data_IF_829289306709
#
_entry.id   IF_829289306709
#
_cell.length_a   1.000
_cell.length_b   1.000
_cell.length_c   1.000
_cell.angle_alpha   90.00
_cell.angle_beta   90.00
_cell.angle_gamma   90.00
#
_symmetry.space_group_name_H-M   'P 1'
#
loop_
_entity.id
_entity.type
_entity.pdbx_description
1 polymer ?
#
# COMPACT_ATOMS: atom_id res chain seq x y z
N UNK A 1 13.04 4.77 -24.75
CA UNK A 1 14.15 4.17 -24.43
C UNK A 1 12.86 2.16 -24.04
N UNK A 2 12.76 1.41 -24.86
CA UNK A 2 12.57 0.06 -24.80
C UNK A 2 12.53 -0.87 -23.72
N UNK A 3 11.88 -0.38 -22.96
CA UNK A 3 11.99 -1.35 -21.43
C UNK A 3 12.10 -3.33 -21.94
N UNK A 4 13.27 -3.46 -21.60
CA UNK A 4 12.96 -5.28 -22.30
C UNK A 4 12.31 -5.48 -20.62
N UNK A 5 10.95 -6.29 -21.46
CA UNK A 5 10.40 -7.10 -19.99
C UNK A 5 11.28 -8.28 -19.59
N UNK A 6 11.76 -8.12 -18.34
CA UNK A 6 11.84 -9.71 -17.96
C UNK A 6 11.30 -10.69 -17.91
N UNK A 7 11.44 -11.79 -18.63
CA UNK A 7 11.01 -13.01 -17.91
C UNK A 7 11.21 -13.36 -16.61
N UNK A 8 10.07 -13.59 -16.29
CA UNK A 8 10.20 -13.99 -14.76
C UNK A 8 9.25 -13.37 -13.76
N UNK A 9 8.77 -14.01 -13.28
CA UNK A 9 7.25 -13.95 -11.85
C UNK A 9 6.32 -12.71 -12.04
N UNK A 10 5.53 -12.42 -13.06
CA UNK A 10 3.86 -11.57 -12.64
C UNK A 10 3.43 -11.32 -11.32
N UNK A 11 3.91 -10.30 -10.77
CA UNK A 11 3.42 -10.38 -9.28
C UNK A 11 1.91 -10.45 -9.61
N UNK A 12 1.12 -10.37 -8.34
CA UNK A 12 -0.21 -9.97 -8.42
C UNK A 12 -0.35 -8.41 -8.31
N UNK A 13 -1.14 -7.78 -9.02
CA UNK A 13 -1.47 -6.54 -9.30
C UNK A 13 -2.82 -6.34 -9.05
N UNK A 14 -3.04 -5.33 -7.83
CA UNK A 14 -4.30 -4.98 -7.05
C UNK A 14 -4.87 -4.38 -7.97
N UNK A 15 -6.34 -4.28 -7.98
CA UNK A 15 -6.79 -3.54 -9.18
C UNK A 15 -8.30 -2.70 -8.10
N UNK A 16 -8.99 -3.35 -7.36
CA UNK A 16 -9.45 -2.81 -6.34
C UNK A 16 -9.77 -3.05 -5.19
N UNK A 17 -9.78 -2.68 -3.31
CA UNK A 17 -10.54 -3.32 -2.34
C UNK A 17 -11.75 -2.80 -2.27
N UNK A 18 -12.15 -3.75 -0.98
CA UNK A 18 -13.83 -3.23 -0.78
C UNK A 18 -13.16 -3.85 1.23
N UNK A 19 -13.60 -3.02 2.06
CA UNK A 19 -13.38 -2.48 3.18
C UNK A 19 -14.91 -2.61 4.13
N UNK A 20 -15.26 -3.39 5.05
CA UNK A 20 -16.25 -2.74 5.61
C UNK A 20 -16.19 -3.12 7.51
N UNK A 21 -16.61 -2.98 8.31
CA UNK A 21 -16.90 -3.10 9.46
C UNK A 21 -15.43 -3.12 10.11
N UNK A 22 -14.37 -1.85 9.79
CA UNK A 22 -13.27 -1.52 10.27
C UNK A 22 -13.44 -0.26 11.14
N UNK A 23 -12.83 -0.14 12.20
CA UNK A 23 -13.31 1.18 12.68
C UNK A 23 -14.42 2.11 12.43
N UNK A 24 -14.53 2.75 11.53
CA UNK A 24 -15.18 3.92 11.34
C UNK A 24 -15.01 3.70 9.72
N UNK A 25 -14.93 2.75 9.16
CA UNK A 25 -15.20 2.62 7.41
C UNK A 25 -16.62 1.65 7.57
N UNK A 26 -17.56 2.45 6.40
CA UNK A 26 -18.59 1.19 6.20
C UNK A 26 -18.72 1.66 4.72
N UNK A 27 -18.14 0.11 3.89
CA UNK A 27 -18.43 -0.63 2.97
C UNK A 27 -17.94 0.47 1.55
N UNK A 28 -16.36 0.99 2.37
CA UNK A 28 -15.48 1.78 1.71
C UNK A 28 -14.39 0.64 0.01
N UNK A 29 -15.00 1.00 -1.16
CA UNK A 29 -14.18 0.80 -2.17
C UNK A 29 -13.54 1.70 -2.38
N UNK A 30 -12.28 1.31 -2.34
CA UNK A 30 -11.28 1.59 -3.44
C UNK A 30 -10.39 0.74 -4.40
N UNK A 31 -10.49 1.69 -5.86
CA UNK A 31 -10.02 1.48 -6.97
C UNK A 31 -8.88 1.99 -7.41
N UNK A 32 -7.89 0.93 -8.02
CA UNK A 32 -6.19 1.42 -7.44
C UNK A 32 -5.81 1.86 -8.98
N UNK A 33 -5.53 3.12 -9.58
CA UNK A 33 -4.56 3.43 -10.08
C UNK A 33 -3.43 3.13 -10.39
N UNK A 34 -2.61 3.54 -10.93
CA UNK A 34 -0.67 3.66 -10.78
C UNK A 34 -0.82 4.31 -9.16
N UNK A 35 -1.10 5.24 -9.58
CA UNK A 35 -1.14 6.05 -7.95
C UNK A 35 -2.24 6.61 -8.04
N UNK A 36 -2.39 6.53 -6.50
CA UNK A 36 -4.59 6.96 -5.81
C UNK A 36 -4.39 7.27 -4.60
N UNK A 37 -5.09 8.89 -4.59
CA UNK A 37 -5.23 9.84 -3.66
C UNK A 37 -6.40 9.18 -2.86
N UNK A 38 -6.21 9.25 -1.59
CA UNK A 38 -7.31 9.42 -0.75
C UNK A 38 -7.34 11.09 0.00
N UNK A 39 -8.58 11.37 -0.46
CA UNK A 39 -8.67 12.79 -0.22
C UNK A 39 -9.70 13.25 0.75
N UNK A 40 -9.66 13.57 2.15
CA UNK A 40 -10.25 14.40 3.11
C UNK A 40 -10.04 14.59 4.09
N UNK A 41 -11.02 15.48 4.80
CA UNK A 41 -10.07 16.25 5.60
C UNK A 41 -9.89 15.55 7.09
N UNK A 42 -9.01 16.30 8.24
CA UNK A 42 -8.44 15.83 9.24
C UNK A 42 -9.48 14.69 9.76
N UNK A 43 -9.07 13.74 10.59
CA UNK A 43 -9.47 12.94 11.06
C UNK A 43 -10.83 12.18 10.52
N UNK A 44 -10.53 11.91 9.46
CA UNK A 44 -12.28 11.48 8.22
C UNK A 44 -11.85 10.29 8.69
N UNK A 45 -10.57 9.27 8.24
CA UNK A 45 -10.83 7.76 8.46
C UNK A 45 -9.66 7.71 6.79
N UNK A 46 -8.90 8.33 6.48
CA UNK A 46 -7.47 7.77 5.63
C UNK A 46 -7.27 6.79 5.94
N UNK A 47 -5.87 7.32 7.21
CA UNK A 47 -5.19 6.31 7.54
C UNK A 47 -5.99 5.09 8.00
N UNK A 48 -7.21 5.35 8.61
CA UNK A 48 -8.09 3.84 8.86
C UNK A 48 -8.26 3.00 7.20
N UNK A 49 -8.47 3.06 6.24
CA UNK A 49 -8.30 3.16 4.81
C UNK A 49 -6.93 2.19 4.86
N UNK A 50 -5.31 2.76 5.10
CA UNK A 50 -4.43 2.18 4.99
C UNK A 50 -4.47 1.25 6.10
N UNK A 51 -4.85 0.92 7.37
CA UNK A 51 -4.70 0.55 8.00
C UNK A 51 -5.73 -0.70 8.21
N UNK A 52 -6.33 -0.77 7.31
CA UNK A 52 -7.37 -1.80 7.22
C UNK A 52 -7.08 -2.93 5.95
N UNK A 53 -6.34 -2.13 5.28
CA UNK A 53 -5.50 -2.75 3.68
C UNK A 53 -4.83 -3.88 4.71
N UNK A 54 -3.67 -3.22 5.23
CA UNK A 54 -2.49 -3.61 5.97
C UNK A 54 -2.92 -4.80 6.75
N UNK A 55 -4.17 -4.78 7.47
CA UNK A 55 -4.51 -6.04 8.47
C UNK A 55 -5.67 -6.90 7.54
N UNK A 56 -6.12 -6.72 6.42
CA UNK A 56 -6.71 -7.10 5.46
C UNK A 56 -5.41 -8.40 4.70
N UNK A 57 -4.66 -7.61 4.69
CA UNK A 57 -3.29 -8.63 3.61
C UNK A 57 -2.32 -9.31 4.95
N UNK A 58 -2.50 -8.59 5.98
CA UNK A 58 -1.79 -10.03 7.46
C UNK A 58 -2.62 -11.22 7.96
N UNK A 59 -4.41 -10.29 7.37
CA UNK A 59 -4.93 -11.69 8.15
C UNK A 59 -4.81 -12.46 6.84
N UNK A 60 -4.53 -12.68 5.83
CA UNK A 60 -4.78 -13.63 5.28
C UNK A 60 -3.21 -14.51 5.71
N UNK A 61 -2.19 -13.75 5.28
CA UNK A 61 -0.88 -14.38 6.08
C UNK A 61 -1.43 -15.32 7.59
N UNK A 62 -1.57 -14.57 8.45
CA UNK A 62 -1.38 -15.33 9.69
C UNK A 62 -1.48 -16.57 9.69
N UNK A 63 -1.19 -17.35 11.36
CA UNK A 63 -1.27 -18.34 11.73
C UNK A 63 -2.85 -18.25 12.47
N UNK A 64 -3.29 -19.32 12.25
CA UNK A 64 -4.66 -19.84 12.80
C UNK A 64 -5.19 -19.03 14.47
N UNK A 65 -3.79 -18.85 15.34
CA UNK A 65 -3.60 -18.56 16.48
C UNK A 65 -3.82 -16.55 16.32
N UNK A 66 -2.85 -16.21 15.50
CA UNK A 66 -2.44 -14.91 15.24
C UNK A 66 -3.44 -14.49 14.61
N UNK A 67 -4.58 -15.09 13.81
CA UNK A 67 -5.33 -14.45 13.50
C UNK A 67 -7.00 -14.55 14.55
N UNK A 68 -6.71 -15.46 15.28
CA UNK A 68 -7.86 -15.61 16.22
C UNK A 68 -7.45 -14.18 17.81
N UNK A 69 -6.07 -13.71 17.63
CA UNK A 69 -5.46 -12.31 18.09
C UNK A 69 -6.16 -11.07 17.43
N UNK A 70 -5.85 -11.49 15.88
CA UNK A 70 -6.63 -10.37 15.08
C UNK A 70 -8.27 -9.93 15.19
N UNK A 71 -8.86 -11.01 15.17
CA UNK A 71 -10.61 -11.03 15.20
C UNK A 71 -10.59 -10.28 16.80
N UNK A 72 -9.73 -10.44 17.73
CA UNK A 72 -10.32 -9.77 19.28
C UNK A 72 -9.73 -8.30 19.74
N UNK A 73 -9.00 -8.11 18.55
CA UNK A 73 -7.89 -6.30 18.62
C UNK A 73 -9.69 -5.60 18.74
N UNK A 74 -9.51 -5.06 20.39
CA UNK A 74 -10.52 -4.31 20.45
C UNK A 74 -10.78 -2.53 19.65
N UNK A 75 -9.48 -2.44 19.65
CA UNK A 75 -8.76 -1.05 18.75
C UNK A 75 -8.99 -1.25 17.24
N UNK A 76 -9.96 -1.83 16.53
CA UNK A 76 -10.19 -2.22 15.57
C UNK A 76 -11.24 -2.45 15.39
N UNK A 77 -12.20 -2.99 16.14
CA UNK A 77 -13.81 -2.91 16.59
C UNK A 77 -14.40 -1.73 15.88
N UNK A 78 -15.34 -1.74 15.04
CA UNK A 78 -16.66 -0.48 14.94
C UNK A 78 -16.86 -0.49 16.59
N UNK A 79 -16.76 0.61 17.31
CA UNK A 79 -17.17 1.78 18.13
C UNK A 79 -18.64 2.70 18.14
N UNK A 80 -19.12 3.33 16.69
CA UNK A 80 -19.89 3.93 16.28
C UNK A 80 -21.17 2.85 16.14
N UNK A 81 -22.37 3.54 17.27
CA UNK A 81 -23.47 2.93 17.46
C UNK A 81 -24.21 1.96 15.49
N UNK A 82 -23.95 2.81 14.99
CA UNK A 82 -24.85 2.43 13.79
C UNK A 82 -23.75 1.22 13.02
N UNK A 83 -22.73 1.38 13.54
CA UNK A 83 -21.64 -0.17 13.05
C UNK A 83 -21.72 -1.09 13.84
N UNK A 84 -21.82 -0.97 15.11
CA UNK A 84 -21.40 -1.80 16.21
C UNK A 84 -22.01 -3.50 15.68
N UNK A 85 -21.87 -4.19 16.09
CA UNK A 85 -21.38 -5.59 15.62
C UNK A 85 -21.50 -6.01 14.58
N UNK A 86 -21.18 -4.79 13.38
CA UNK A 86 -20.49 -5.35 12.16
C UNK A 86 -19.63 -6.27 11.40
N UNK A 87 -19.37 -7.51 11.42
CA UNK A 87 -18.27 -8.14 10.56
C UNK A 87 -17.47 -7.48 10.07
N UNK A 88 -16.14 -7.49 10.10
CA UNK A 88 -15.31 -7.12 9.15
C UNK A 88 -14.95 -8.19 8.05
N UNK A 89 -14.93 -7.21 6.75
CA UNK A 89 -15.02 -7.37 5.17
C UNK A 89 -14.08 -7.04 4.85
N UNK A 90 -13.40 -8.18 3.96
CA UNK A 90 -12.10 -7.65 3.00
C UNK A 90 -12.59 -8.34 1.71
N UNK A 91 -12.53 -7.83 0.70
CA UNK A 91 -12.62 -8.35 -0.80
C UNK A 91 -11.57 -7.27 -1.32
N UNK A 92 -10.71 -8.26 -2.08
CA UNK A 92 -10.26 -8.12 -3.51
C UNK A 92 -10.11 -8.10 -4.91
N UNK A 93 -10.00 -7.49 -5.81
CA UNK A 93 -9.96 -7.73 -7.36
C UNK A 93 -8.58 -6.86 -7.81
N UNK A 94 -7.95 -8.47 -8.41
CA UNK A 94 -6.02 -8.97 -8.58
C UNK A 94 -6.32 -8.82 -10.03
N UNK A 95 -5.57 -8.81 -10.52
CA UNK A 95 -5.00 -9.31 -12.03
C UNK A 95 -3.36 -9.83 -11.90
N UNK A 96 -3.50 -11.14 -12.39
CA UNK A 96 -2.25 -12.17 -12.17
C UNK A 96 -1.99 -12.94 -13.30
N UNK A 97 -0.82 -13.43 -13.88
CA UNK A 97 -0.71 -13.88 -14.88
C UNK A 97 -0.41 -16.02 -14.52
N UNK A 98 -0.89 -16.26 -15.32
CA UNK A 98 -0.49 -17.90 -15.01
C UNK A 98 -0.66 -18.36 -16.40
N UNK A 99 0.15 -19.08 -16.27
CA UNK A 99 0.44 -19.95 -17.71
C UNK A 99 0.75 -18.82 -19.15
N UNK A 100 0.96 -17.72 -19.12
CA UNK A 100 1.33 -16.83 -19.82
C UNK A 100 -0.36 -16.10 -20.31
N UNK A 101 -1.40 -16.78 -18.93
CA UNK A 101 -2.59 -16.34 -19.46
C UNK A 101 -2.83 -15.17 -18.26
N UNK A 102 -3.52 -14.12 -18.72
CA UNK A 102 -3.86 -13.19 -17.51
C UNK A 102 -5.28 -13.51 -16.93
N UNK A 103 -5.27 -13.24 -15.68
CA UNK A 103 -6.68 -13.89 -15.20
C UNK A 103 -6.88 -12.45 -13.91
N UNK A 104 -8.46 -12.07 -14.32
CA UNK A 104 -8.69 -11.43 -13.20
C UNK A 104 -9.19 -12.19 -12.03
N UNK A 105 -8.81 -12.11 -10.75
CA UNK A 105 -8.98 -12.49 -9.23
C UNK A 105 -9.71 -12.13 -8.65
N UNK A 106 -10.81 -12.69 -8.07
CA UNK A 106 -11.45 -12.15 -7.57
C UNK A 106 -11.22 -13.04 -5.94
N UNK A 107 -10.87 -12.55 -4.51
CA UNK A 107 -10.42 -12.95 -3.50
C UNK A 107 -11.58 -12.18 -2.37
N UNK A 108 -12.14 -12.86 -1.41
CA UNK A 108 -12.89 -11.98 -0.19
C UNK A 108 -12.98 -13.08 0.67
N UNK A 109 -13.34 -12.28 2.08
CA UNK A 109 -13.50 -13.30 3.62
C UNK A 109 -14.34 -12.28 4.28
N UNK A 110 -14.85 -12.73 5.20
CA UNK A 110 -15.65 -11.88 6.29
C UNK A 110 -15.49 -12.73 7.21
N UNK A 111 -15.68 -12.04 8.77
CA UNK A 111 -15.37 -12.81 10.16
C UNK A 111 -15.99 -11.96 10.89
N UNK A 112 -16.08 -12.53 11.96
CA UNK A 112 -16.87 -11.74 13.13
C UNK A 112 -16.30 -11.69 14.43
N UNK A 113 -16.50 -10.26 14.46
CA UNK A 113 -15.37 -9.66 15.98
C UNK A 113 -15.77 -10.79 17.22
N UNK A 114 -14.94 -10.37 18.05
CA UNK A 114 -14.81 -10.84 19.30
C UNK A 114 -15.23 -9.52 20.23
N UNK A 115 -16.23 -9.44 19.76
CA UNK A 115 -17.04 -7.94 20.95
C UNK A 115 -16.86 -8.25 22.11
N UNK A 116 -17.22 -9.27 22.94
CA UNK A 116 -16.98 -10.10 24.05
C UNK A 116 -16.19 -11.37 24.66
N UNK A 117 -15.91 -11.72 25.69
CA UNK A 117 -15.40 -12.71 26.33
C UNK A 117 -16.14 -13.89 26.21
N UNK A 118 -17.51 -13.68 26.03
CA UNK A 118 -18.11 -15.10 25.74
C UNK A 118 -18.59 -15.20 24.02
N UNK A 119 -18.04 -14.37 23.26
CA UNK A 119 -17.92 -14.55 21.89
C UNK A 119 -17.00 -15.66 21.57
N UNK A 120 -17.11 -16.06 20.50
CA UNK A 120 -15.79 -17.00 19.64
C UNK A 120 -15.97 -16.63 18.24
N UNK A 121 -14.93 -15.32 18.10
CA UNK A 121 -14.66 -15.26 16.66
C UNK A 121 -14.81 -16.41 15.49
N UNK A 122 -15.12 -16.26 14.57
CA UNK A 122 -15.15 -17.20 13.17
C UNK A 122 -15.63 -16.59 11.89
N UNK A 123 -14.89 -17.17 10.87
CA UNK A 123 -15.05 -16.76 9.49
C UNK A 123 -16.44 -17.37 8.99
N UNK A 124 -17.02 -16.26 8.99
CA UNK A 124 -18.45 -15.97 8.23
C UNK A 124 -18.75 -16.42 6.72
N UNK A 125 -17.88 -15.76 5.82
CA UNK A 125 -17.50 -16.39 4.96
C UNK A 125 -16.17 -16.31 3.65
N UNK A 126 -15.99 -16.72 3.06
CA UNK A 126 -14.85 -17.16 2.21
C UNK A 126 -15.10 -17.13 0.35
N UNK A 127 -14.58 -16.74 0.07
CA UNK A 127 -14.76 -16.58 -1.69
C UNK A 127 -13.52 -16.30 -2.75
N UNK A 128 -13.28 -17.62 -3.85
CA UNK A 128 -11.96 -17.19 -4.68
C UNK A 128 -12.58 -17.43 -5.85
N UNK A 129 -12.77 -16.81 -6.54
CA UNK A 129 -13.45 -16.71 -8.39
C UNK A 129 -12.20 -16.11 -9.04
N UNK A 130 -12.19 -16.91 -10.53
CA UNK A 130 -10.81 -16.48 -11.25
C UNK A 130 -12.30 -16.68 -12.63
N UNK A 131 -11.22 -15.40 -13.45
CA UNK A 131 -11.95 -16.06 -15.00
C UNK A 131 -10.94 -15.26 -15.80
N UNK A 132 -10.70 -15.75 -16.83
CA UNK A 132 -9.32 -14.85 -17.80
C UNK A 132 -9.76 -13.61 -18.02
N UNK A 133 -8.62 -13.21 -18.49
CA UNK A 133 -9.23 -11.27 -18.76
C UNK A 133 -9.04 -11.26 -19.69
N UNK A 134 -10.61 -10.38 -20.63
CA UNK A 134 -10.50 -9.78 -21.66
C UNK A 134 -11.67 -11.10 -22.49
N UNK A 135 -12.41 -12.16 -21.97
CA UNK A 135 -12.72 -12.94 -22.74
C UNK A 135 -14.19 -13.10 -22.57
N UNK A 136 -14.42 -12.32 -21.65
CA UNK A 136 -16.70 -11.77 -21.33
C UNK A 136 -16.49 -13.28 -20.51
N UNK A 137 -16.00 -14.38 -20.07
CA UNK A 137 -16.12 -15.36 -19.59
C UNK A 137 -17.03 -15.19 -17.81
N UNK A 138 -17.93 -15.63 -17.53
CA UNK A 138 -18.37 -15.81 -15.81
C UNK A 138 -16.91 -16.88 -15.41
N UNK A 139 -16.80 -16.05 -14.37
CA UNK A 139 -16.08 -16.05 -13.18
C UNK A 139 -16.27 -17.91 -12.27
N UNK A 140 -15.09 -18.91 -12.57
CA UNK A 140 -15.23 -19.75 -12.00
C UNK A 140 -14.88 -19.94 -10.32
N UNK A 141 -15.61 -20.63 -9.86
CA UNK A 141 -15.45 -20.71 -8.36
C UNK A 141 -14.62 -21.76 -7.70
N UNK A 142 -13.52 -21.18 -7.29
CA UNK A 142 -12.69 -22.05 -6.77
C UNK A 142 -12.76 -22.87 -5.46
N UNK A 143 -13.02 -21.28 -4.34
CA UNK A 143 -13.05 -21.69 -3.01
C UNK A 143 -14.87 -21.19 -2.56
N UNK A 144 -15.57 -21.65 -1.93
CA UNK A 144 -16.37 -21.23 -1.16
C UNK A 144 -17.04 -21.83 -0.20
N UNK A 145 -16.67 -20.45 1.37
CA UNK A 145 -17.38 -21.11 2.66
C UNK A 145 -18.69 -20.21 3.02
N UNK A 146 -19.23 -20.87 3.71
CA UNK A 146 -20.12 -20.50 4.42
C UNK A 146 -20.16 -20.90 6.35
N UNK A 147 -20.90 -20.16 6.96
CA UNK A 147 -20.84 -20.96 8.19
C UNK A 147 -21.21 -22.22 8.93
N UNK A 148 -21.45 -23.04 7.45
CA UNK A 148 -21.65 -23.96 7.58
C UNK A 148 -20.94 -25.12 6.80
N UNK A 149 -20.09 -24.72 6.12
CA UNK A 149 -19.11 -25.40 4.56
C UNK A 149 -18.30 -25.10 4.16
N UNK A 150 -17.18 -25.89 3.98
CA UNK A 150 -16.34 -25.31 3.38
C UNK A 150 -15.84 -25.86 2.23
N UNK A 151 -15.98 -25.17 1.12
CA UNK A 151 -15.88 -26.05 -0.74
C UNK A 151 -14.43 -25.90 -1.02
N UNK A 152 -14.10 -26.95 -1.68
CA UNK A 152 -12.83 -26.10 -2.82
C UNK A 152 -13.34 -26.92 -3.99
N UNK A 153 -12.63 -26.79 -5.04
CA UNK A 153 -12.50 -26.59 -6.82
C UNK A 153 -11.32 -27.52 -6.78
N UNK A 154 -11.25 -28.83 -6.86
CA UNK A 154 -10.44 -29.77 -6.82
C UNK A 154 -9.51 -30.30 -8.09
N UNK A 155 -10.70 -30.10 -9.24
CA UNK A 155 -9.81 -30.52 -10.54
C UNK A 155 -10.66 -28.70 -11.51
N UNK A 156 -9.41 -29.18 -12.38
CA UNK A 156 -9.84 -28.07 -13.74
C UNK A 156 -11.43 -27.97 -14.00
N UNK A 157 -11.69 -28.95 -14.44
CA UNK A 157 -13.18 -29.46 -15.50
C UNK A 157 -13.98 -30.05 -14.24
N UNK A 158 -13.59 -29.88 -12.62
CA UNK A 158 -15.29 -30.07 -11.70
C UNK A 158 -15.28 -28.72 -11.50
N UNK A 159 -16.59 -29.38 -10.76
CA UNK A 159 -17.54 -27.97 -9.87
C UNK A 159 -16.50 -27.68 -8.45
N UNK A 160 -16.85 -26.45 -7.74
CA UNK A 160 -16.52 -26.15 -6.29
C UNK A 160 -17.20 -27.31 -5.45
N UNK A 161 -16.90 -28.12 -5.23
CA UNK A 161 -18.20 -29.24 -4.66
C UNK A 161 -17.25 -30.49 -3.60
N UNK A 162 -15.73 -30.41 -3.53
CA UNK A 162 -15.08 -31.31 -2.61
C UNK A 162 -15.29 -30.27 -1.21
N UNK A 163 -15.42 -31.58 -0.19
CA UNK A 163 -15.24 -30.69 1.06
C UNK A 163 -14.16 -30.30 1.76
N UNK A 164 -13.50 -29.55 2.67
CA UNK A 164 -12.59 -29.40 3.44
C UNK A 164 -12.95 -29.06 4.91
N UNK A 165 -12.23 -29.45 5.64
CA UNK A 165 -12.76 -29.16 6.96
C UNK A 165 -11.56 -28.42 7.49
N UNK A 166 -12.29 -27.14 8.05
CA UNK A 166 -11.50 -26.24 8.88
C UNK A 166 -11.73 -25.12 9.88
N UNK A 167 -10.70 -24.84 10.79
CA UNK A 167 -11.23 -24.50 11.76
C UNK A 167 -11.52 -23.45 11.96
N UNK A 168 -12.73 -22.69 12.88
CA UNK A 168 -13.53 -21.26 13.05
C UNK A 168 -12.83 -20.35 12.22
N UNK A 169 -11.37 -20.12 12.84
CA UNK A 169 -10.54 -18.66 12.30
C UNK A 169 -9.79 -18.65 11.30
N UNK A 170 -9.76 -20.28 10.40
CA UNK A 170 -8.66 -20.42 9.75
C UNK A 170 -9.59 -20.60 8.61
N UNK A 171 -8.47 -19.57 7.15
CA UNK A 171 -9.08 -19.25 5.89
C UNK A 171 -8.87 -21.29 4.95
N UNK A 172 -9.77 -21.43 4.18
CA UNK A 172 -10.15 -22.48 3.04
C UNK A 172 -8.37 -21.93 2.44
N UNK A 173 -7.95 -20.50 2.15
CA UNK A 173 -6.86 -21.29 0.93
C UNK A 173 -5.73 -20.75 1.85
N UNK A 174 -5.95 -20.86 3.52
CA UNK A 174 -4.68 -21.55 4.34
C UNK A 174 -4.45 -22.68 4.64
N UNK A 175 -5.27 -23.34 3.89
CA UNK A 175 -5.03 -24.83 4.10
C UNK A 175 -4.80 -25.41 3.13
N UNK A 176 -5.20 -24.66 2.10
CA UNK A 176 -5.37 -25.20 0.29
C UNK A 176 -3.39 -25.10 0.02
N UNK A 177 -2.75 -23.96 1.19
CA UNK A 177 -2.00 -23.70 0.80
C UNK A 177 -0.78 -25.14 0.80
N UNK A 178 -1.20 -26.05 1.43
CA UNK A 178 -0.19 -26.97 1.63
C UNK A 178 -0.70 -28.32 0.06
N UNK A 179 -1.94 -27.74 -0.45
CA UNK A 179 -2.45 -28.57 -1.84
C UNK A 179 -1.42 -28.51 -3.23
N UNK A 180 -0.16 -28.87 -3.34
CA UNK A 180 0.25 -28.28 -4.38
C UNK A 180 -0.16 -29.28 -5.92
N UNK A 181 -1.09 -30.33 -5.49
CA UNK A 181 -1.70 -30.85 -6.83
C UNK A 181 -3.48 -30.20 -7.30
N UNK A 182 -3.54 -29.06 -6.63
CA UNK A 182 -4.42 -28.06 -7.55
C UNK A 182 -4.03 -26.78 -8.44
N UNK A 183 -4.71 -26.92 -9.16
CA UNK A 183 -4.18 -25.97 -10.60
C UNK A 183 -4.28 -24.56 -10.83
N UNK A 184 -4.73 -24.31 -9.57
CA UNK A 184 -4.65 -22.74 -8.89
C UNK A 184 -3.68 -22.60 -7.65
N UNK A 185 -2.70 -23.29 -7.52
CA UNK A 185 -1.59 -23.62 -6.05
C UNK A 185 -1.12 -22.06 -6.43
N UNK A 186 -0.81 -21.71 -7.31
CA UNK A 186 0.34 -20.89 -8.01
C UNK A 186 -0.62 -19.33 -7.43
N UNK A 187 -2.38 -18.91 -7.73
CA UNK A 187 -2.95 -18.00 -6.97
C UNK A 187 -2.62 -18.45 -5.37
N UNK A 188 -3.18 -19.56 -5.42
CA UNK A 188 -3.03 -19.16 -3.49
C UNK A 188 -1.36 -18.87 -2.90
N UNK A 189 -0.62 -18.98 -3.43
CA UNK A 189 1.30 -18.87 -3.00
C UNK A 189 1.09 -17.16 -3.30
N UNK A 190 0.69 -17.19 -4.19
CA UNK A 190 0.62 -15.21 -4.29
C UNK A 190 -0.32 -14.72 -3.47
N UNK A 191 -1.35 -15.04 -3.31
CA UNK A 191 -2.20 -14.50 -2.33
C UNK A 191 -1.61 -14.45 -0.82
N UNK A 192 -1.20 -15.46 -0.18
CA UNK A 192 -0.10 -15.52 1.11
C UNK A 192 1.20 -14.95 0.52
N UNK A 193 1.77 -14.27 -0.42
CA UNK A 193 2.87 -13.59 -0.46
C UNK A 193 2.81 -12.10 -0.91
N UNK A 194 1.50 -11.36 -1.03
CA UNK A 194 1.65 -10.02 -1.29
C UNK A 194 1.65 -9.03 -0.24
N UNK A 195 2.78 -8.12 -0.53
CA UNK A 195 3.69 -7.25 0.51
C UNK A 195 2.60 -6.07 0.52
N UNK A 196 2.35 -5.21 1.48
CA UNK A 196 2.20 -4.06 1.57
C UNK A 196 3.24 -3.41 2.23
N UNK A 197 3.65 -2.20 2.23
CA UNK A 197 3.76 -1.41 2.91
C UNK A 197 3.69 -0.08 2.97
N UNK A 198 3.69 0.65 4.37
CA UNK A 198 3.20 1.82 4.43
C UNK A 198 4.18 3.16 5.30
N UNK A 199 4.53 3.89 4.77
CA UNK A 199 5.64 4.78 4.93
C UNK A 199 4.96 5.89 5.63
N UNK A 200 4.91 5.91 6.92
CA UNK A 200 4.06 6.97 7.56
C UNK A 200 4.95 7.42 8.21
N UNK A 201 6.43 7.42 7.79
CA UNK A 201 7.48 8.35 8.79
C UNK A 201 7.62 9.90 8.03
N UNK A 202 7.37 10.95 8.72
CA UNK A 202 7.65 12.46 8.66
C UNK A 202 8.68 12.69 8.54
N UNK A 203 9.35 12.33 9.51
CA UNK A 203 11.63 12.58 9.96
C UNK A 203 11.85 12.08 9.00
N UNK A 204 12.53 12.60 7.67
CA UNK A 204 13.53 12.14 6.66
C UNK A 204 15.28 12.06 7.54
N UNK A 205 15.07 13.02 8.88
CA UNK A 205 16.45 13.56 9.26
C UNK A 205 17.21 12.04 9.99
N UNK A 206 16.10 11.43 10.85
CA UNK A 206 16.71 10.25 11.66
C UNK A 206 17.36 8.90 10.60
N UNK A 207 16.75 8.99 8.94
CA UNK A 207 16.95 8.12 8.28
C UNK A 207 18.44 8.35 7.52
N UNK A 208 19.22 9.21 7.79
CA UNK A 208 20.35 9.96 6.93
C UNK A 208 21.79 9.50 8.02
N UNK A 209 21.41 9.60 9.20
CA UNK A 209 22.24 9.24 10.43
C UNK A 209 23.32 8.06 9.77
N UNK A 210 24.16 7.93 10.02
CA UNK A 210 25.35 7.11 10.20
C UNK A 210 25.54 6.11 11.61
N UNK A 211 24.55 4.94 11.10
CA UNK A 211 24.48 4.17 12.72
C UNK A 211 25.26 2.77 12.62
N UNK A 212 26.12 2.28 13.35
CA UNK A 212 26.40 1.21 13.49
C UNK A 212 25.54 -0.17 14.11
N UNK A 213 24.17 0.30 14.38
CA UNK A 213 23.43 -0.18 15.05
C UNK A 213 22.09 -0.50 13.69
N UNK A 214 22.33 -1.96 14.05
CA UNK A 214 20.95 -2.31 13.06
C UNK A 214 19.88 -3.07 14.23
N UNK A 215 18.59 -3.71 13.78
CA UNK A 215 17.66 -4.26 14.36
C UNK A 215 17.85 -5.94 13.43
N UNK A 216 18.41 -6.78 14.37
CA UNK A 216 18.33 -8.51 13.85
C UNK A 216 17.21 -8.37 13.25
N UNK A 217 17.70 -9.42 11.47
CA UNK A 217 16.68 -9.78 10.69
C UNK A 217 16.58 -9.19 9.46
N UNK A 218 16.79 -7.39 9.83
CA UNK A 218 16.87 -6.23 9.01
C UNK A 218 18.57 -5.83 8.30
N UNK A 219 19.49 -7.25 8.16
CA UNK A 219 21.27 -6.78 7.76
C UNK A 219 21.06 -6.74 6.61
N UNK A 220 19.72 -7.24 5.51
CA UNK A 220 19.39 -7.07 4.73
C UNK A 220 19.00 -6.30 3.70
N UNK A 221 18.95 -6.03 2.41
CA UNK A 221 18.09 -4.81 2.19
C UNK A 221 16.60 -4.82 2.10
N UNK A 222 15.86 -4.47 2.85
CA UNK A 222 14.27 -4.44 3.13
C UNK A 222 14.23 -2.80 3.08
N UNK A 223 12.78 -2.99 2.42
CA UNK A 223 11.76 -1.97 2.24
C UNK A 223 11.68 -0.76 3.77
N UNK A 224 11.61 -1.68 4.24
CA UNK A 224 11.28 -0.61 5.74
C UNK A 224 12.71 -0.25 6.96
N UNK A 225 13.85 -1.26 6.06
CA UNK A 225 14.89 -0.55 6.60
C UNK A 225 15.19 1.01 6.97
N UNK A 226 15.29 1.45 8.05
CA UNK A 226 15.79 3.11 8.69
C UNK A 226 16.87 3.28 8.60
N UNK A 227 18.21 2.74 8.14
CA UNK A 227 19.50 3.40 8.07
C UNK A 227 19.27 3.49 6.28
N UNK A 228 19.58 4.39 5.71
CA UNK A 228 19.18 4.37 4.59
C UNK A 228 20.16 5.00 3.81
N UNK A 229 21.63 5.19 4.13
CA UNK A 229 22.93 4.97 3.39
C UNK A 229 23.11 3.57 3.43
N UNK A 230 22.77 2.78 4.24
CA UNK A 230 23.07 0.90 4.50
C UNK A 230 22.36 0.83 3.09
N UNK A 231 21.03 1.14 3.24
CA UNK A 231 20.26 0.55 2.15
C UNK A 231 20.74 1.25 0.68
N UNK A 232 21.02 1.96 0.67
CA UNK A 232 21.67 2.50 -0.52
C UNK A 232 22.93 1.73 -1.32
N UNK A 233 23.83 1.58 -0.15
CA UNK A 233 25.07 1.05 -0.35
C UNK A 233 24.75 -0.56 -0.80
N UNK A 234 23.91 -1.08 -0.01
CA UNK A 234 23.63 -2.34 -0.54
C UNK A 234 22.63 -2.38 -1.82
N UNK A 235 21.81 -1.49 -2.06
CA UNK A 235 21.74 -1.31 -3.67
C UNK A 235 22.48 -1.39 -4.83
N UNK A 236 23.54 -0.36 -3.95
CA UNK A 236 24.36 -0.25 -5.65
C UNK A 236 25.49 -1.77 -5.67
N UNK A 237 25.84 -2.24 -4.30
CA UNK A 237 26.36 -3.19 -4.58
C UNK A 237 25.37 -4.85 -5.08
N UNK A 238 23.98 -4.92 -5.01
CA UNK A 238 23.26 -5.84 -5.65
C UNK A 238 22.71 -5.18 -6.94
N UNK A 239 22.01 -4.75 -6.77
CA UNK A 239 21.64 -3.87 -7.99
C UNK A 239 21.95 -2.83 -8.70
N UNK A 240 22.76 -2.16 -9.28
CA UNK A 240 23.93 -0.71 -9.79
C UNK A 240 22.92 -0.04 -10.74
N UNK A 241 22.01 -0.91 -11.42
CA UNK A 241 21.30 -0.31 -12.84
C UNK A 241 19.75 0.19 -12.17
N UNK A 242 19.64 -0.15 -10.94
CA UNK A 242 18.36 0.46 -9.83
C UNK A 242 19.13 1.67 -9.27
N UNK A 243 19.95 1.14 -8.96
CA UNK A 243 20.63 2.14 -7.75
C UNK A 243 21.01 3.89 -9.30
N UNK A 244 22.01 3.87 -10.00
CA UNK A 244 22.15 4.35 -11.42
C UNK A 244 20.49 5.12 -12.17
N UNK A 245 19.27 4.08 -11.85
CA UNK A 245 18.32 4.92 -12.23
C UNK A 245 17.80 5.65 -10.98
N UNK A 246 18.16 5.71 -9.23
CA UNK A 246 17.73 6.26 -8.69
C UNK A 246 18.01 7.66 -8.52
N UNK A 247 19.54 7.67 -8.67
CA UNK A 247 20.64 8.72 -8.99
C UNK A 247 20.32 10.02 -10.28
N UNK A 248 19.50 9.05 -11.35
CA UNK A 248 19.11 10.11 -12.70
C UNK A 248 17.97 10.54 -12.22
N UNK A 249 17.06 9.84 -12.06
CA UNK A 249 15.25 10.37 -11.23
C UNK A 249 15.60 11.45 -10.31
N UNK A 250 16.26 11.55 -9.43
CA UNK A 250 16.67 12.34 -8.87
C UNK A 250 17.36 13.80 -8.95
N UNK A 251 18.68 13.56 -9.67
CA UNK A 251 18.91 14.79 -10.49
C UNK A 251 17.96 15.45 -11.24
N UNK A 252 17.03 15.02 -12.04
CA UNK A 252 16.55 15.09 -13.00
C UNK A 252 15.20 16.64 -12.24
N UNK A 253 14.88 16.48 -10.63
CA UNK A 253 14.14 16.56 -9.90
C UNK A 253 14.81 17.91 -9.07
N UNK A 254 15.91 17.70 -8.86
CA UNK A 254 17.01 18.62 -8.51
C UNK A 254 18.20 18.86 -9.45
N UNK A 255 18.41 19.44 -10.58
CA UNK A 255 19.18 19.97 -11.49
C UNK A 255 20.83 20.39 -10.94
N UNK A 256 21.03 21.06 -9.96
CA UNK A 256 21.87 21.09 -9.13
C UNK A 256 23.09 19.71 -8.44
N UNK A 257 22.33 19.32 -8.71
CA UNK A 257 23.16 17.78 -7.70
C UNK A 257 23.95 17.35 -9.02
N UNK A 258 24.83 17.10 -8.81
CA UNK A 258 25.61 16.44 -9.89
C UNK A 258 25.68 15.24 -9.66
N UNK A 259 25.88 14.32 -8.86
CA UNK A 259 26.03 13.06 -8.53
C UNK A 259 25.70 12.54 -6.69
N UNK A 260 25.11 11.41 -6.51
CA UNK A 260 25.23 10.92 -5.07
C UNK A 260 26.27 9.69 -4.90
N UNK A 261 26.94 9.80 -3.95
CA UNK A 261 27.58 9.18 -3.39
C UNK A 261 27.75 8.57 -2.14
N UNK A 262 27.69 7.31 -2.10
CA UNK A 262 27.80 6.59 -0.99
C UNK A 262 29.30 5.67 -0.63
N UNK A 263 29.37 5.68 1.04
CA UNK A 263 30.69 5.70 1.11
C UNK A 263 30.41 4.60 2.60
N UNK A 264 31.18 3.55 2.62
CA UNK A 264 31.99 2.49 3.55
C UNK A 264 32.92 2.84 4.22
N UNK A 265 32.78 3.19 5.62
CA UNK A 265 33.58 3.36 6.69
C UNK A 265 33.51 2.25 7.24
N UNK A 266 34.73 1.46 7.79
CA UNK A 266 35.36 0.30 8.57
C UNK A 266 35.16 0.83 9.93
N UNK A 267 34.80 0.43 11.10
CA UNK A 267 34.99 0.95 12.35
C UNK A 267 35.27 -0.12 13.00
N UNK A 268 36.82 0.09 14.05
CA UNK A 268 37.18 -0.73 14.73
C UNK A 268 36.10 -1.08 16.17
N UNK A 269 34.93 -2.21 16.23
CA UNK A 269 33.76 -2.03 17.41
C UNK A 269 35.19 -3.32 18.03
N UNK A 270 35.35 -2.69 19.73
CA UNK A 270 36.34 -3.39 20.16
C UNK A 270 35.15 -5.07 20.54
N UNK A 271 36.31 -5.98 20.40
CA UNK A 271 35.76 -7.68 20.38
C UNK A 271 35.27 -7.97 21.39
N UNK A 272 34.46 -6.98 22.07
CA UNK A 272 34.07 -7.24 23.57
C UNK A 272 32.40 -6.80 23.61
N UNK A 273 32.13 -6.03 22.79
CA UNK A 273 31.12 -5.20 22.83
C UNK A 273 29.67 -6.01 22.43
N UNK A 274 29.41 -7.22 22.33
CA UNK A 274 28.79 -7.98 21.87
C UNK A 274 27.50 -7.65 22.85
N UNK A 275 25.99 -7.11 21.97
CA UNK A 275 25.16 -6.48 22.63
C UNK A 275 24.39 -8.20 23.09
N UNK A 276 23.83 -8.06 24.54
CA UNK A 276 23.11 -9.33 25.03
C UNK A 276 21.96 -10.05 23.88
N UNK A 277 22.49 -11.16 24.08
CA UNK A 277 21.39 -12.28 23.08
C UNK A 277 20.28 -11.94 22.28
N UNK A 278 19.65 -11.48 23.67
CA UNK A 278 17.95 -11.31 23.92
C UNK A 278 17.92 -9.54 23.57
N UNK A 279 18.49 -8.56 23.01
CA UNK A 279 18.06 -7.83 22.41
C UNK A 279 18.28 -7.45 20.90
N UNK A 280 17.59 -6.73 20.78
CA UNK A 280 17.01 -7.34 19.19
C UNK A 280 17.67 -6.90 18.30
N UNK A 281 18.77 -6.23 18.94
CA UNK A 281 19.85 -5.10 17.78
C UNK A 281 21.09 -5.73 17.83
N UNK A 282 21.68 -5.70 16.93
CA UNK A 282 23.26 -6.05 16.60
C UNK A 282 24.11 -4.55 16.05
N UNK A 283 25.43 -4.75 16.93
CA UNK A 283 26.60 -3.90 15.95
C UNK A 283 27.53 -4.49 14.84
N UNK A 284 27.48 -3.35 13.69
CA UNK A 284 28.24 -3.59 12.41
C UNK A 284 29.33 -3.44 12.69
N UNK A 285 30.27 -3.88 11.82
CA UNK A 285 31.67 -3.40 11.90
C UNK A 285 31.58 -2.26 10.64
N UNK A 286 30.44 -1.36 9.92
CA UNK A 286 30.91 -0.51 9.43
C UNK A 286 29.58 0.52 9.41
N UNK A 287 29.77 1.74 9.17
CA UNK A 287 28.98 2.42 8.95
C UNK A 287 28.60 3.17 7.56
N UNK A 288 27.79 3.56 6.70
CA UNK A 288 27.33 3.78 5.67
C UNK A 288 27.01 5.79 5.39
N UNK A 289 27.35 6.43 4.87
CA UNK A 289 27.46 7.78 4.79
C UNK A 289 27.25 7.94 3.21
N UNK A 290 26.11 8.74 2.94
CA UNK A 290 25.54 9.16 1.79
C UNK A 290 26.28 11.03 1.80
N UNK A 291 27.09 11.37 0.58
CA UNK A 291 27.22 12.63 -0.31
C UNK A 291 26.83 12.88 -1.05
N UNK A 292 26.45 14.04 -1.04
CA UNK A 292 25.35 14.85 -2.91
C UNK A 292 27.04 15.72 -3.05
N UNK A 293 27.01 15.61 -4.35
CA UNK A 293 28.10 16.48 -5.44
C UNK A 293 26.89 17.20 -5.53
N UNK A 294 27.13 18.52 -5.47
CA UNK A 294 26.32 19.98 -6.36
C UNK A 294 27.65 20.40 -6.51
N UNK A 295 26.58 21.33 -8.10
CA UNK A 295 27.35 22.04 -8.71
C UNK A 295 28.27 23.26 -8.19
N UNK A 296 27.33 23.77 -7.31
CA UNK A 296 27.73 24.72 -6.45
C UNK A 296 28.53 25.01 -5.30
N UNK A 297 29.25 23.78 -5.23
CA UNK A 297 29.80 23.31 -3.83
C UNK A 297 31.08 22.64 -4.15
N UNK A 298 32.30 23.33 -3.61
CA UNK A 298 33.53 22.93 -4.03
C UNK A 298 33.96 21.44 -3.68
N UNK A 299 33.12 21.06 -2.49
CA UNK A 299 33.37 19.40 -1.98
C UNK A 299 32.08 18.70 -1.72
N UNK A 300 31.75 17.49 -1.82
CA UNK A 300 30.50 17.10 -1.49
C UNK A 300 30.27 17.37 -0.22
N UNK A 301 29.08 17.50 0.08
CA UNK A 301 28.41 17.62 1.32
C UNK A 301 27.37 16.12 1.97
N UNK A 302 27.84 15.98 3.36
CA UNK A 302 26.87 14.85 3.65
C UNK A 302 25.09 14.99 3.32
N UNK A 303 24.65 13.73 2.91
CA UNK A 303 23.19 14.09 2.50
C UNK A 303 22.31 14.71 3.73
N UNK A 304 22.56 14.13 4.71
CA UNK A 304 21.23 14.96 5.62
C UNK A 304 21.56 16.30 6.28
N UNK A 305 22.51 17.11 5.39
CA UNK A 305 22.55 18.77 5.34
C UNK A 305 21.38 19.02 4.26
N UNK A 306 21.46 18.18 3.27
CA UNK A 306 20.01 18.35 2.69
C UNK A 306 18.99 18.99 2.95
N UNK A 307 17.86 19.63 2.24
CA UNK A 307 16.47 20.35 3.03
C UNK A 307 16.10 18.80 3.07
N UNK A 308 15.10 19.14 3.78
CA UNK A 308 14.34 18.35 4.46
C UNK A 308 13.27 17.37 3.59
N UNK A 309 12.95 18.58 2.33
CA UNK A 309 12.19 17.93 1.29
C UNK A 309 12.78 17.09 0.29
N UNK A 310 14.46 17.74 0.13
CA UNK A 310 14.82 17.26 -0.76
C UNK A 310 15.49 15.50 -0.11
N UNK A 311 15.52 15.30 1.63
CA UNK A 311 15.88 14.48 1.84
C UNK A 311 14.53 13.22 1.78
N UNK A 312 12.91 14.00 1.85
CA UNK A 312 11.98 12.94 1.59
C UNK A 312 11.50 12.52 0.26
N UNK A 313 11.87 13.57 -0.55
CA UNK A 313 11.91 12.92 -1.99
C UNK A 313 12.75 11.69 -2.67
N UNK A 314 14.41 11.65 -1.91
CA UNK A 314 14.84 10.89 -2.21
C UNK A 314 14.58 9.55 -0.93
N UNK A 315 14.32 9.62 0.13
CA UNK A 315 13.53 8.80 1.06
C UNK A 315 12.11 7.49 -0.26
N UNK A 316 11.84 8.50 -0.80
CA UNK A 316 10.49 7.70 -0.81
C UNK A 316 10.92 7.49 -2.73
N UNK A 317 11.65 7.87 -3.19
CA UNK A 317 12.42 7.41 -4.91
C UNK A 317 12.50 6.09 -4.33
N UNK A 318 13.41 5.85 -3.00
CA UNK A 318 14.53 4.68 -2.70
C UNK A 318 13.30 3.58 -2.64
N UNK A 319 12.27 3.87 -1.66
CA UNK A 319 11.10 3.04 -0.83
C UNK A 319 10.53 2.88 -2.67
N UNK A 320 10.36 3.20 -3.39
CA UNK A 320 9.65 2.65 -4.48
C UNK A 320 10.18 1.93 -5.36
N UNK A 321 11.73 2.45 -5.41
CA UNK A 321 12.58 1.24 -6.31
C UNK A 321 12.80 0.10 -5.17
N UNK A 322 12.58 0.01 -3.84
CA UNK A 322 12.93 -1.11 -3.31
C UNK A 322 11.65 -1.83 -3.22
N UNK A 323 10.17 -1.50 -3.48
CA UNK A 323 9.32 -1.99 -3.56
C UNK A 323 9.38 -3.20 -4.87
N UNK A 324 9.94 -2.47 -5.93
CA UNK A 324 10.11 -3.22 -7.03
C UNK A 324 10.91 -4.22 -7.04
N UNK A 325 11.74 -4.05 -6.27
CA UNK A 325 12.91 -5.31 -6.10
C UNK A 325 12.60 -6.30 -5.49
N UNK A 326 11.65 -5.84 -4.53
CA UNK A 326 11.61 -6.68 -2.99
C UNK A 326 9.73 -7.38 -3.88
N UNK A 327 9.07 -7.03 -4.62
CA UNK A 327 7.64 -7.10 -5.22
C UNK A 327 6.82 -7.15 -4.22
N UNK A 328 6.50 -5.66 -3.60
CA UNK A 328 5.90 -5.19 -2.98
C UNK A 328 4.54 -4.47 -3.86
N UNK A 329 3.23 -5.05 -3.42
CA UNK A 329 2.03 -5.45 -4.18
C UNK A 329 1.44 -3.49 -4.18
N UNK A 330 1.95 -3.20 -3.01
CA UNK A 330 1.11 -1.84 -2.74
C UNK A 330 1.92 -1.21 -1.74
N UNK A 331 2.22 0.19 -2.26
CA UNK A 331 2.83 1.56 -1.05
C UNK A 331 1.41 2.28 -0.63
N UNK A 332 1.82 2.25 0.41
CA UNK A 332 0.91 3.44 1.29
C UNK A 332 2.05 4.83 1.48
N UNK A 333 1.72 6.22 0.87
CA UNK A 333 2.48 7.26 1.47
C UNK A 333 1.72 8.10 1.94
N UNK A 334 2.11 8.54 3.48
CA UNK A 334 0.99 9.47 3.97
C UNK A 334 1.78 10.67 3.72
N UNK A 335 0.98 11.54 3.19
CA UNK A 335 1.25 13.22 2.99
C UNK A 335 2.52 13.66 2.30
N UNK A 336 2.66 13.12 0.68
CA UNK A 336 4.01 13.16 -0.07
C UNK A 336 4.42 14.74 -0.41
N UNK A 337 3.08 15.17 -0.12
CA UNK A 337 3.35 16.75 -0.28
C UNK A 337 4.34 17.18 0.59
N UNK A 338 4.51 17.11 2.11
CA UNK A 338 4.72 17.57 3.23
C UNK A 338 6.32 17.71 3.11
N UNK A 339 6.53 19.05 3.44
CA UNK A 339 7.62 19.46 2.76
C UNK A 339 8.50 19.61 1.70
N UNK A 340 7.90 19.26 0.30
CA UNK A 340 8.05 19.26 -0.67
C UNK A 340 7.39 20.61 -1.49
N UNK A 341 8.18 21.51 -2.15
CA UNK A 341 7.43 22.53 -2.29
C UNK A 341 6.25 22.38 -3.85
N UNK A 342 5.25 23.04 -4.12
CA UNK A 342 4.43 22.43 -4.72
C UNK A 342 4.68 22.53 -6.43
N UNK A 343 5.35 23.61 -7.00
CA UNK A 343 6.32 23.60 -8.45
C UNK A 343 7.31 22.18 -8.57
N UNK A 344 7.67 21.31 -7.59
CA UNK A 344 8.61 20.31 -7.70
C UNK A 344 7.58 19.23 -7.59
N UNK A 345 6.33 19.05 -6.58
CA UNK A 345 5.62 18.17 -6.72
C UNK A 345 4.79 17.30 -8.14
N UNK A 346 4.68 18.13 -8.82
CA UNK A 346 3.98 17.90 -9.99
C UNK A 346 5.04 17.02 -10.78
N UNK A 347 6.04 17.15 -10.99
CA UNK A 347 7.52 16.06 -11.63
C UNK A 347 7.73 15.34 -10.98
N UNK A 348 7.85 15.36 -9.44
CA UNK A 348 7.90 14.65 -8.86
C UNK A 348 6.65 13.37 -8.79
N UNK A 349 5.22 13.22 -8.74
CA UNK A 349 4.87 12.33 -9.28
C UNK A 349 4.59 11.92 -10.08
N UNK A 350 4.90 12.51 -11.45
CA UNK A 350 5.13 12.36 -12.34
C UNK A 350 6.25 10.74 -12.57
N UNK A 351 7.56 11.22 -11.89
CA UNK A 351 8.56 10.54 -12.29
C UNK A 351 8.68 9.01 -11.28
N UNK A 352 7.50 9.43 -10.25
CA UNK A 352 7.01 8.07 -9.08
C UNK A 352 6.11 7.33 -9.98
N UNK A 353 5.04 7.73 -10.42
CA UNK A 353 4.34 6.99 -11.48
C UNK A 353 5.50 6.48 -12.74
N UNK A 354 6.19 7.32 -13.21
CA UNK A 354 7.05 6.49 -14.18
C UNK A 354 7.99 5.48 -13.55
N UNK A 355 8.25 5.16 -12.28
CA UNK A 355 8.95 4.03 -11.52
C UNK A 355 8.36 2.59 -10.96
N UNK A 356 7.24 3.08 -11.57
CA UNK A 356 6.08 1.75 -10.91
C UNK A 356 6.20 0.56 -11.71
N UNK A 357 6.62 -0.13 -11.55
CA UNK A 357 6.46 -1.36 -12.33
C UNK A 357 4.97 -2.46 -12.11
N UNK A 358 4.81 -3.06 -11.53
CA UNK A 358 3.72 -3.87 -11.03
C UNK A 358 2.94 -3.49 -9.42
N UNK A 359 3.98 -2.63 -8.75
CA UNK A 359 3.70 -2.19 -7.81
C UNK A 359 2.19 -0.80 -7.84
N UNK A 360 1.69 -0.64 -7.00
CA UNK A 360 0.54 0.48 -6.98
C UNK A 360 0.97 1.42 -5.94
N UNK A 361 0.94 2.93 -5.81
CA UNK A 361 0.78 3.55 -4.67
C UNK A 361 -0.25 4.24 -4.24
N UNK A 362 -0.96 4.30 -3.15
CA UNK A 362 -1.80 5.08 -2.59
C UNK A 362 -1.18 5.85 -1.52
N UNK A 363 -1.83 7.30 -1.86
CA UNK A 363 -1.15 8.37 -1.32
C UNK A 363 -2.85 8.89 -0.11
N UNK A 364 -2.12 9.41 0.89
CA UNK A 364 -3.35 10.36 1.69
C UNK A 364 -2.72 11.62 1.75
N UNK A 365 -3.82 12.24 1.37
CA UNK A 365 -3.41 14.04 1.27
C UNK A 365 -5.00 15.13 2.06
N UNK A 366 -4.40 15.94 2.19
CA UNK A 366 -5.18 16.94 3.00
C UNK A 366 -4.74 18.21 2.54
N UNK A 367 -4.06 18.12 1.07
CA UNK A 367 -3.29 19.00 0.08
C UNK A 367 -4.49 19.00 -0.87
N UNK A 368 -4.70 20.78 -1.19
CA UNK A 368 -5.36 21.33 -2.53
C UNK A 368 -4.55 20.94 -3.93
N UNK A 369 -3.26 21.03 -3.52
CA UNK A 369 -2.22 20.54 -4.64
C UNK A 369 -2.62 18.84 -5.38
N UNK A 370 -2.59 17.96 -4.61
CA UNK A 370 -2.98 16.61 -4.82
C UNK A 370 -3.74 16.86 -5.68
N UNK A 371 -5.24 17.24 -5.33
CA UNK A 371 -6.35 17.28 -6.72
C UNK A 371 -6.05 18.26 -8.12
N UNK A 372 -4.76 18.64 -8.24
CA UNK A 372 -4.60 19.87 -9.31
C UNK A 372 -3.58 18.95 -10.28
N UNK A 373 -3.03 17.90 -9.44
CA UNK A 373 -2.02 17.19 -10.13
C UNK A 373 -1.92 15.83 -10.55
N UNK A 374 -3.13 15.34 -9.97
CA UNK A 374 -3.86 13.75 -10.18
C UNK A 374 -4.48 13.86 -11.13
N UNK A 375 -5.06 12.77 -11.98
CA UNK A 375 -6.45 12.74 -12.53
C UNK A 375 -7.54 12.43 -11.86
N UNK A 376 -8.09 13.16 -12.14
CA UNK A 376 -9.13 13.07 -11.28
C UNK A 376 -10.17 11.64 -11.03
N UNK A 377 -9.99 10.97 -11.78
CA UNK A 377 -10.59 9.64 -11.87
C UNK A 377 -9.50 8.50 -10.58
N UNK A 378 -8.18 9.36 -10.35
CA UNK A 378 -7.37 8.57 -9.42
C UNK A 378 -7.34 8.70 -8.07
N UNK A 379 -8.57 9.99 -7.71
CA UNK A 379 -8.60 10.65 -6.17
C UNK A 379 -10.00 10.04 -5.97
N UNK A 380 -9.90 9.59 -4.36
CA UNK A 380 -11.37 8.94 -3.80
C UNK A 380 -11.06 10.08 -2.54
N UNK A 381 -12.82 10.72 -3.01
CA UNK A 381 -12.76 11.83 -2.05
C UNK A 381 -13.69 10.99 -0.90
N UNK A 382 -13.39 11.76 0.52
CA UNK A 382 -13.63 11.02 1.63
C UNK A 382 -15.25 11.94 2.13
N UNK A 383 -16.52 11.56 2.28
CA UNK A 383 -17.44 12.56 2.56
C UNK A 383 -18.03 12.11 3.72
N UNK A 384 -19.00 12.96 4.31
CA UNK A 384 -19.91 12.74 5.63
C UNK A 384 -20.92 12.73 5.09
N UNK A 385 -21.34 11.32 4.70
CA UNK A 385 -22.65 10.95 4.64
C UNK A 385 -23.77 10.83 5.70
N UNK A 386 -23.23 10.18 7.09
CA UNK A 386 -23.40 10.05 8.14
C UNK A 386 -22.38 10.25 9.19
N UNK A 387 -22.48 10.71 10.58
CA UNK A 387 -21.63 11.71 11.23
C UNK A 387 -20.92 10.11 11.87
N UNK A 388 -19.48 10.43 12.08
CA UNK A 388 -18.79 9.10 12.20
C UNK A 388 -18.34 7.95 11.60
N UNK A 389 -19.32 7.83 10.30
CA UNK A 389 -18.93 6.85 9.73
C UNK A 389 -18.02 8.03 8.66
N UNK A 390 -16.60 6.65 7.69
CA UNK A 390 -16.08 6.92 6.56
C UNK A 390 -16.47 6.48 5.40
N UNK A 391 -16.75 6.97 4.35
CA UNK A 391 -16.78 6.70 3.11
C UNK A 391 -15.90 7.41 1.75
N UNK A 392 -15.65 7.22 0.81
CA UNK A 392 -14.81 7.41 0.04
C UNK A 392 -15.25 7.23 -1.53
N UNK A 393 -15.77 8.02 -2.34
CA UNK A 393 -16.20 7.86 -3.53
C UNK A 393 -15.20 8.61 -4.78
N UNK A 394 -15.51 8.15 -5.90
CA UNK A 394 -14.74 8.47 -7.14
C UNK A 394 -15.53 9.71 -7.76
N UNK A 395 -15.27 10.04 -8.57
CA UNK A 395 -15.57 11.54 -9.71
C UNK A 395 -16.87 10.87 -10.55
N UNK A 396 -18.03 11.27 -10.88
CA UNK A 396 -18.29 11.82 -12.30
C UNK A 396 -17.60 11.97 -12.94
N UNK A 397 -17.83 11.29 -14.63
CA UNK A 397 -17.12 12.03 -15.92
C UNK A 397 -17.50 13.53 -16.08
N UNK A 398 -19.14 13.65 -15.68
CA UNK A 398 -19.56 14.99 -15.84
C UNK A 398 -19.48 16.00 -14.49
N UNK A 399 -19.02 15.21 -13.42
CA UNK A 399 -18.63 15.86 -11.83
C UNK A 399 -17.16 16.70 -11.70
N UNK A 400 -16.57 15.99 -12.27
CA UNK A 400 -14.93 16.40 -12.80
C UNK A 400 -14.75 17.92 -13.41
N UNK A 401 -15.73 17.66 -14.96
CA UNK A 401 -15.89 19.17 -15.86
C UNK A 401 -17.08 19.82 -14.60
N UNK A 402 -17.61 19.65 -14.40
CA UNK A 402 -18.76 20.71 -13.18
C UNK A 402 -18.01 21.05 -12.09
N UNK A 403 -17.00 20.59 -11.30
CA UNK A 403 -16.17 20.75 -10.41
C UNK A 403 -15.18 21.90 -11.41
N UNK A 404 -14.22 21.74 -12.03
CA UNK A 404 -13.62 22.81 -12.45
C UNK A 404 -14.10 23.87 -13.64
N UNK A 405 -15.23 24.10 -13.56
CA UNK A 405 -16.30 24.79 -13.88
C UNK A 405 -16.71 26.23 -12.78
N UNK A 406 -17.09 25.33 -11.85
CA UNK A 406 -17.51 25.84 -10.69
C UNK A 406 -16.47 26.40 -9.85
N UNK A 407 -15.34 26.04 -9.84
CA UNK A 407 -13.94 26.40 -9.13
C UNK A 407 -13.54 27.77 -10.07
N UNK A 408 -13.61 27.83 -11.63
CA UNK A 408 -13.44 28.99 -12.45
C UNK A 408 -13.96 29.94 -11.91
N UNK A 409 -15.52 29.84 -11.90
CA UNK A 409 -16.66 30.86 -11.63
C UNK A 409 -16.31 31.58 -10.17
N UNK A 410 -15.78 30.97 -9.31
CA UNK A 410 -15.51 30.80 -7.84
C UNK A 410 -14.15 31.56 -8.10
N UNK A 411 -13.14 31.56 -9.15
CA UNK A 411 -11.92 32.25 -9.28
C UNK A 411 -11.07 31.49 -7.90
N UNK A 412 -11.73 30.21 -8.12
CA UNK A 412 -10.06 29.40 -7.52
C UNK A 412 -9.57 28.39 -8.11
N UNK A 413 -8.87 27.54 -7.31
CA UNK A 413 -8.13 26.08 -8.08
C UNK A 413 -9.12 25.20 -8.04
N UNK A 414 -9.33 24.39 -8.69
CA UNK A 414 -10.34 23.15 -8.67
C UNK A 414 -10.07 22.25 -7.26
N UNK A 415 -8.63 22.52 -7.16
CA UNK A 415 -8.13 21.68 -5.32
C UNK A 415 -8.62 22.86 -4.02
N UNK A 416 -8.60 23.86 -4.26
CA UNK A 416 -8.91 24.63 -3.27
C UNK A 416 -10.89 25.23 -3.19
N UNK A 417 -11.30 25.24 -4.09
CA UNK A 417 -12.70 24.51 -4.10
C UNK A 417 -13.10 23.16 -3.32
N UNK A 418 -12.60 22.60 -4.01
CA UNK A 418 -12.80 20.82 -3.63
C UNK A 418 -12.38 20.84 -2.33
N UNK A 419 -11.83 21.67 -1.43
CA UNK A 419 -11.70 21.78 0.12
C UNK A 419 -12.31 22.85 0.75
N UNK A 420 -13.06 23.63 0.19
CA UNK A 420 -14.05 24.88 0.35
C UNK A 420 -14.92 23.46 0.77
N UNK A 421 -15.43 22.77 -0.36
CA UNK A 421 -16.73 22.14 -0.43
C UNK A 421 -16.99 21.11 1.25
N UNK A 422 -15.28 20.43 1.08
CA UNK A 422 -15.36 19.33 2.38
C UNK A 422 -15.63 20.21 3.36
N UNK A 423 -15.39 21.14 3.68
CA UNK A 423 -15.24 22.06 4.84
C UNK A 423 -17.00 22.46 5.02
N UNK A 424 -17.57 22.78 3.90
CA UNK A 424 -18.87 22.60 4.23
C UNK A 424 -20.02 21.53 4.36
N UNK A 425 -20.61 21.61 5.40
CA UNK A 425 -21.66 20.35 6.04
C UNK A 425 -22.51 20.60 5.04
N UNK A 426 -23.24 21.21 4.23
CA UNK A 426 -24.45 21.45 3.34
C UNK A 426 -23.74 21.36 1.71
N UNK A 427 -22.69 21.08 1.66
CA UNK A 427 -22.26 20.90 0.37
C UNK A 427 -22.79 19.37 -0.04
N UNK A 428 -23.86 19.68 -2.13
CA UNK A 428 -24.42 18.45 -2.48
C UNK A 428 -23.49 18.12 -3.23
N UNK A 429 -22.70 16.51 -2.97
CA UNK A 429 -21.76 16.21 -3.80
C UNK A 429 -22.53 14.99 -4.79
N UNK A 430 -23.74 15.00 -4.80
CA UNK A 430 -24.60 13.82 -5.82
C UNK A 430 -24.14 14.15 -6.94
N UNK A 431 -23.57 15.35 -7.38
CA UNK A 431 -23.48 16.33 -8.68
C UNK A 431 -22.05 15.94 -9.55
N UNK A 432 -20.96 15.82 -8.31
CA UNK A 432 -19.58 15.87 -8.10
C UNK A 432 -19.19 14.02 -8.25
N UNK A 433 -20.22 13.33 -6.95
CA UNK A 433 -19.17 11.97 -7.01
C UNK A 433 -20.49 10.38 -7.87
N UNK A 434 -19.49 9.85 -7.53
CA UNK A 434 -20.24 8.43 -8.11
C UNK A 434 -20.96 8.28 -6.49
N UNK A 435 -21.54 8.60 -6.13
CA UNK A 435 -22.51 7.86 -4.67
C UNK A 435 -23.04 6.67 -5.14
N UNK A 436 -22.82 5.69 -4.96
CA UNK A 436 -23.18 4.04 -5.01
C UNK A 436 -24.38 4.30 -4.49
N UNK A 437 -25.57 4.50 -5.03
CA UNK A 437 -27.28 4.29 -4.47
C UNK A 437 -26.96 2.98 -4.34
N UNK A 438 -26.59 2.23 -3.21
CA UNK A 438 -26.82 0.67 -3.06
C UNK A 438 -28.07 1.10 -1.96
N UNK A 439 -29.48 0.58 -2.91
CA UNK A 439 -30.53 -0.06 -2.39
C UNK A 439 -30.23 -0.49 -1.74
#
# INVERSE_FOLDING_TARGET
MSIVKKEGCFGMKIQAVLIDGFKNLSNVKISFANITALVALNNFGKSNVLAAIDFGLEFIKGAIDDKAEMMANSNLIPINSCMFGRNYKFEMEILTEINNIEYQVFYGYEFSWKCNENMKPYIVSECLRIRPENTGQKYTQLINRDSRKALYKRSETGRCSSKINVEPTELVANKLRAYDEIFYADIIRKLNSMKFYMENNLDAKSFYQPDPIIRKGLENMTIDAENLPRVIYQLRENNPQKFDLLKEVYKELFPDVEDIIVKQYMINAGVNDKLPLDVPFMITNAIHVLFVKDKNLKHPINFAMMSDGAKRVFMILTRIILANVANVSLIAIEEPENSVHPSLFQAYIQIVSQLLDDCKVIITSHSPYIVSYLEPSWIHVGVNEQPGIAKFFTFKKSGQRLLQQDAADFKMSTGDYLFSMLADEESNWGEYLECDVYE
#
